data_IF_658732671272
#
_entry.id   IF_658732671272
#
_cell.length_a   1.000
_cell.length_b   1.000
_cell.length_c   1.000
_cell.angle_alpha   90.00
_cell.angle_beta   90.00
_cell.angle_gamma   90.00
#
_symmetry.space_group_name_H-M   'P 1'
#
loop_
_entity.id
_entity.type
_entity.pdbx_description
1 polymer ?
#
# COMPACT_ATOMS: atom_id res chain seq x y z
N UNK A 1 -54.99 31.55 47.33
CA UNK A 1 -54.42 31.46 48.50
C UNK A 1 -53.22 30.32 48.46
N UNK A 2 -52.69 30.36 47.54
CA UNK A 2 -50.84 30.29 47.97
C UNK A 2 -50.24 29.48 49.00
N UNK A 3 -49.87 28.10 48.72
CA UNK A 3 -49.06 27.57 49.27
C UNK A 3 -47.75 26.97 48.29
N UNK A 4 -47.06 27.94 48.28
CA UNK A 4 -45.43 27.36 47.62
C UNK A 4 -44.66 26.41 48.06
N UNK A 5 -44.33 25.05 47.66
CA UNK A 5 -43.38 24.29 48.44
C UNK A 5 -42.19 24.20 46.96
N UNK A 6 -41.13 24.82 47.19
CA UNK A 6 -40.25 24.20 46.28
C UNK A 6 -39.94 23.21 47.07
N UNK A 7 -39.31 22.25 46.09
CA UNK A 7 -38.58 20.88 46.06
C UNK A 7 -37.56 21.23 44.94
N UNK A 8 -36.45 21.79 45.21
CA UNK A 8 -35.05 21.39 44.80
C UNK A 8 -34.62 19.75 44.65
N UNK A 9 -34.28 19.46 43.21
CA UNK A 9 -34.20 18.15 43.32
C UNK A 9 -32.81 18.19 42.20
N UNK A 10 -31.76 18.44 43.16
CA UNK A 10 -30.07 18.01 42.78
C UNK A 10 -29.82 16.70 41.68
N UNK A 11 -28.88 17.66 41.05
CA UNK A 11 -28.38 17.22 39.49
C UNK A 11 -28.07 15.69 40.40
N UNK A 12 -27.68 14.57 39.79
CA UNK A 12 -26.76 13.50 39.86
C UNK A 12 -25.80 13.02 38.85
N UNK A 13 -24.48 13.56 39.15
CA UNK A 13 -23.57 13.48 38.56
C UNK A 13 -23.10 11.94 38.85
N UNK A 14 -23.06 11.12 37.77
CA UNK A 14 -23.08 9.33 37.93
C UNK A 14 -21.25 9.79 37.62
N UNK A 15 -20.69 9.64 38.56
CA UNK A 15 -19.05 9.30 38.68
C UNK A 15 -19.01 7.61 38.22
N UNK A 16 -18.87 7.44 37.37
CA UNK A 16 -18.12 6.34 36.71
C UNK A 16 -16.97 6.08 37.69
N UNK A 17 -16.77 5.62 38.78
CA UNK A 17 -15.69 5.04 39.46
C UNK A 17 -14.78 3.73 38.66
N UNK A 18 -13.97 3.63 37.93
CA UNK A 18 -13.42 2.88 37.89
C UNK A 18 -13.14 2.06 38.81
N UNK A 19 -13.51 0.82 39.16
CA UNK A 19 -13.13 -0.30 40.11
C UNK A 19 -12.03 -0.97 39.60
N UNK A 20 -10.59 -0.48 40.10
CA UNK A 20 -9.26 -0.94 40.46
C UNK A 20 -9.43 -1.90 41.55
N UNK A 21 -9.80 -3.24 41.06
CA UNK A 21 -9.99 -4.42 41.93
C UNK A 21 -8.70 -4.29 42.99
N UNK A 22 -8.58 -3.72 44.19
CA UNK A 22 -7.85 -3.62 44.86
C UNK A 22 -7.66 -5.67 45.44
N UNK A 23 -6.94 -6.51 44.86
CA UNK A 23 -6.61 -7.73 45.70
C UNK A 23 -5.94 -7.59 47.13
N UNK A 24 -6.74 -7.90 48.22
CA UNK A 24 -6.72 -7.97 49.14
C UNK A 24 -5.08 -8.77 49.40
N UNK A 25 -4.02 -8.42 50.07
CA UNK A 25 -2.98 -9.33 49.95
C UNK A 25 -3.14 -9.97 51.44
N UNK A 26 -2.62 -11.10 51.68
CA UNK A 26 -2.68 -11.95 52.78
C UNK A 26 -1.48 -11.41 53.56
N UNK A 27 -1.42 -10.89 54.96
CA UNK A 27 -0.89 -10.26 55.94
C UNK A 27 0.18 -11.00 56.04
N UNK A 28 1.66 -10.34 55.79
CA UNK A 28 2.81 -11.19 55.99
C UNK A 28 3.99 -11.90 54.60
N UNK A 29 3.11 -11.76 53.27
CA UNK A 29 3.34 -12.05 52.76
C UNK A 29 4.90 -10.78 52.19
N UNK A 30 5.85 -11.67 51.33
CA UNK A 30 6.68 -10.21 51.24
C UNK A 30 6.16 -9.41 49.95
N UNK A 31 6.65 -8.48 49.64
CA UNK A 31 5.92 -7.81 48.59
C UNK A 31 6.16 -8.31 47.30
N UNK A 32 5.93 -8.56 46.15
CA UNK A 32 5.50 -9.29 44.95
C UNK A 32 5.76 -7.78 44.14
N UNK A 33 7.47 -7.96 43.51
CA UNK A 33 7.90 -6.97 42.40
C UNK A 33 6.81 -6.85 41.42
N UNK A 34 5.85 -5.68 41.28
CA UNK A 34 5.04 -5.72 40.44
C UNK A 34 5.78 -5.92 38.96
N UNK A 35 5.20 -6.41 38.10
CA UNK A 35 5.58 -6.74 36.66
C UNK A 35 5.92 -5.64 35.52
N UNK A 36 6.90 -5.08 35.55
CA UNK A 36 7.18 -3.88 34.43
C UNK A 36 5.57 -4.55 33.31
N UNK A 37 5.50 -2.85 33.15
CA UNK A 37 4.56 -3.31 31.84
C UNK A 37 4.88 -3.86 30.80
N UNK A 38 3.56 -4.62 30.05
CA UNK A 38 4.70 -4.76 28.78
C UNK A 38 4.99 -4.36 27.71
N UNK A 39 5.71 -4.40 27.07
CA UNK A 39 6.14 -3.94 26.13
C UNK A 39 4.68 -2.98 24.64
N UNK A 40 4.79 -2.06 24.31
CA UNK A 40 3.85 -2.05 23.06
C UNK A 40 3.75 -2.71 22.00
N UNK A 41 2.65 -3.03 21.86
CA UNK A 41 2.31 -4.11 20.91
C UNK A 41 2.64 -3.68 19.10
N UNK A 42 3.05 -4.49 18.55
CA UNK A 42 3.21 -3.76 17.11
C UNK A 42 1.87 -2.75 16.46
N UNK A 43 0.63 -3.68 17.10
CA UNK A 43 -0.74 -2.70 16.75
C UNK A 43 -0.52 -1.22 17.23
N UNK A 44 -0.06 -1.18 18.72
CA UNK A 44 -0.23 0.13 18.97
C UNK A 44 0.96 1.20 18.87
N UNK A 45 2.04 0.21 18.13
CA UNK A 45 3.14 1.06 17.75
C UNK A 45 1.96 1.68 15.90
N UNK A 46 1.57 0.79 15.84
CA UNK A 46 1.66 1.44 13.92
C UNK A 46 -0.18 2.80 14.53
N UNK A 47 -1.00 2.12 15.14
CA UNK A 47 -1.59 2.86 15.70
C UNK A 47 -1.49 4.48 16.25
N UNK A 48 -0.05 4.65 16.61
CA UNK A 48 0.25 6.13 17.03
C UNK A 48 0.96 6.53 16.28
N UNK A 49 1.70 5.93 15.21
CA UNK A 49 1.80 6.32 13.91
C UNK A 49 1.32 7.05 13.15
N UNK A 50 -0.44 5.94 12.55
CA UNK A 50 -1.05 6.63 12.25
C UNK A 50 -2.05 8.12 12.72
N UNK A 51 -1.64 8.00 14.10
CA UNK A 51 -2.48 9.27 14.27
C UNK A 51 -1.57 10.23 14.86
N UNK A 52 -0.55 10.20 14.70
CA UNK A 52 0.33 11.58 14.71
C UNK A 52 0.39 12.10 12.80
N UNK A 53 0.50 10.91 11.96
CA UNK A 53 0.41 11.05 10.70
C UNK A 53 -1.18 11.87 10.11
N UNK A 54 -2.25 11.43 10.83
CA UNK A 54 -3.20 12.31 10.97
C UNK A 54 -3.56 13.40 10.63
N UNK A 55 -3.18 13.60 11.57
CA UNK A 55 -2.53 15.17 12.35
C UNK A 55 -1.91 15.96 11.44
N UNK A 56 -0.51 15.40 11.04
CA UNK A 56 0.56 16.32 10.49
C UNK A 56 -0.22 16.13 8.85
N UNK A 57 -0.69 15.24 8.04
CA UNK A 57 -1.53 15.23 7.01
C UNK A 57 -2.69 16.03 6.85
N UNK A 58 -3.81 16.16 7.95
CA UNK A 58 -4.66 17.47 8.06
C UNK A 58 -4.42 19.17 7.69
N UNK A 59 -3.25 18.82 8.70
CA UNK A 59 -2.62 20.99 8.62
C UNK A 59 -1.38 20.59 7.12
N UNK A 60 -1.40 19.86 6.29
CA UNK A 60 -1.11 20.01 4.96
C UNK A 60 -2.50 19.78 3.97
N UNK A 61 -3.63 19.60 4.23
CA UNK A 61 -4.80 19.80 3.53
C UNK A 61 -5.02 18.66 2.91
N UNK A 62 -4.57 17.62 3.34
CA UNK A 62 -4.67 15.50 3.20
C UNK A 62 -4.60 15.62 1.33
N UNK A 63 -3.61 16.08 1.06
CA UNK A 63 -3.47 16.09 -0.52
C UNK A 63 -3.46 14.57 -0.94
N UNK A 64 -4.22 14.40 -1.92
CA UNK A 64 -4.79 13.20 -2.26
C UNK A 64 -3.28 12.16 -3.02
N UNK A 65 -3.34 10.68 -2.51
CA UNK A 65 -2.58 9.77 -3.25
C UNK A 65 -2.51 8.91 -3.96
N UNK A 66 -1.72 8.72 -4.77
CA UNK A 66 -1.77 7.31 -5.54
C UNK A 66 -0.85 6.77 -5.31
N UNK A 67 -1.05 5.37 -5.28
CA UNK A 67 0.16 4.36 -4.75
C UNK A 67 0.17 3.15 -6.01
N UNK A 68 1.28 3.42 -6.69
CA UNK A 68 2.05 2.13 -7.13
C UNK A 68 2.82 1.16 -6.63
N UNK A 69 1.90 -0.09 -5.83
CA UNK A 69 2.69 -0.99 -5.69
C UNK A 69 3.47 -2.18 -6.59
N UNK A 70 4.13 -2.22 -6.09
CA UNK A 70 5.68 -3.35 -7.57
C UNK A 70 5.42 -2.35 -9.05
N UNK A 71 5.52 -1.07 -8.80
CA UNK A 71 5.56 -0.51 -10.02
C UNK A 71 6.56 1.09 -9.75
N UNK A 72 7.20 1.39 -10.43
CA UNK A 72 7.69 2.49 -10.71
C UNK A 72 7.04 3.48 -11.59
N UNK A 73 6.78 4.81 -11.52
CA UNK A 73 6.65 5.37 -12.94
C UNK A 73 8.12 5.65 -13.74
N UNK A 74 8.16 5.16 -14.70
CA UNK A 74 8.91 5.25 -15.40
C UNK A 74 10.12 6.58 -16.01
N UNK A 75 10.72 6.47 -16.55
CA UNK A 75 11.71 8.18 -16.73
C UNK A 75 11.69 8.05 -18.46
N UNK A 76 11.34 6.51 -18.69
CA UNK A 76 11.43 6.50 -20.21
C UNK A 76 10.18 6.84 -21.37
N UNK A 77 10.18 8.20 -22.20
CA UNK A 77 9.06 9.06 -22.23
C UNK A 77 8.50 8.33 -23.53
N UNK A 78 8.93 7.27 -23.75
CA UNK A 78 8.40 6.88 -25.24
C UNK A 78 8.09 5.09 -24.76
N UNK A 79 6.96 4.66 -25.26
CA UNK A 79 6.57 3.51 -24.95
C UNK A 79 6.91 2.53 -26.09
N UNK A 80 7.43 1.51 -26.64
CA UNK A 80 8.22 0.38 -27.16
C UNK A 80 6.73 -0.26 -27.65
N UNK A 81 6.47 -0.01 -28.80
CA UNK A 81 5.22 -1.04 -29.26
C UNK A 81 6.03 -1.65 -30.41
N UNK A 82 5.57 -3.50 -29.98
CA UNK A 82 5.80 -4.61 -31.11
C UNK A 82 4.78 -4.55 -31.77
N UNK A 83 4.52 -3.76 -33.09
CA UNK A 83 3.88 -3.98 -34.25
C UNK A 83 3.57 -5.50 -35.24
N UNK A 84 2.37 -6.61 -34.28
CA UNK A 84 2.75 -7.77 -35.53
C UNK A 84 1.21 -7.38 -36.47
N UNK A 85 1.52 -8.33 -37.66
CA UNK A 85 0.88 -8.42 -38.61
C UNK A 85 0.36 -9.80 -38.90
N UNK A 86 -0.82 -10.56 -38.76
CA UNK A 86 -0.65 -11.86 -39.40
C UNK A 86 -2.02 -11.55 -40.24
N UNK A 87 -1.89 -11.97 -41.45
CA UNK A 87 -2.59 -12.50 -42.60
C UNK A 87 -3.09 -14.08 -42.95
N UNK A 88 -4.20 -14.43 -42.40
CA UNK A 88 -4.58 -15.61 -42.88
C UNK A 88 -5.35 -15.70 -44.19
N UNK A 89 -4.79 -16.32 -45.02
CA UNK A 89 -5.03 -17.03 -46.47
C UNK A 89 -6.34 -17.95 -45.96
N UNK A 90 -7.11 -17.49 -47.17
CA UNK A 90 -8.24 -18.20 -47.03
C UNK A 90 -8.40 -20.15 -47.05
N UNK A 91 -6.83 -21.02 -47.23
CA UNK A 91 -6.56 -22.14 -47.73
C UNK A 91 -5.96 -22.97 -46.10
N UNK A 92 -5.71 -22.09 -44.95
CA UNK A 92 -5.71 -22.29 -43.79
C UNK A 92 -3.97 -22.59 -43.63
N UNK A 93 -2.89 -22.21 -44.25
CA UNK A 93 -2.17 -22.06 -44.79
C UNK A 93 -1.68 -20.54 -43.60
N UNK A 94 -0.67 -21.08 -43.07
CA UNK A 94 0.37 -19.58 -42.17
C UNK A 94 1.91 -19.22 -42.94
N UNK A 95 1.38 -17.77 -42.94
CA UNK A 95 2.81 -17.25 -43.75
C UNK A 95 3.08 -15.94 -42.44
N UNK A 96 4.41 -16.73 -41.69
CA UNK A 96 4.88 -15.83 -41.10
C UNK A 96 5.85 -14.98 -41.61
N UNK A 97 5.20 -13.06 -41.08
CA UNK A 97 5.50 -12.31 -41.59
C UNK A 97 6.49 -11.15 -40.42
N UNK A 98 7.95 -11.31 -41.09
CA UNK A 98 8.73 -10.21 -40.36
C UNK A 98 8.32 -8.73 -41.06
N UNK A 99 8.44 -7.89 -40.69
CA UNK A 99 8.63 -6.46 -41.49
C UNK A 99 9.36 -5.58 -40.70
N UNK A 100 10.38 -5.00 -41.92
CA UNK A 100 11.48 -4.72 -41.88
C UNK A 100 11.43 -2.62 -41.75
N UNK A 101 12.60 -2.10 -40.89
CA UNK A 101 11.52 -0.33 -40.79
C UNK A 101 11.67 0.46 -41.95
N UNK A 102 11.86 -0.11 -42.93
CA UNK A 102 12.11 0.96 -43.64
C UNK A 102 10.44 0.88 -44.69
N UNK A 103 9.03 0.29 -44.22
CA UNK A 103 7.61 0.35 -44.76
C UNK A 103 7.44 -0.22 -46.20
N UNK A 104 8.84 -0.98 -46.80
CA UNK A 104 8.51 -1.69 -47.60
C UNK A 104 8.09 -3.43 -47.65
N UNK A 105 6.99 -3.84 -48.53
CA UNK A 105 6.47 -4.94 -48.66
C UNK A 105 6.11 -5.95 -49.69
N UNK A 106 6.85 -6.80 -49.61
CA UNK A 106 7.10 -7.68 -50.57
C UNK A 106 5.65 -9.11 -50.75
N UNK A 107 4.90 -9.23 -51.43
CA UNK A 107 3.95 -9.95 -51.52
C UNK A 107 3.63 -10.75 -52.70
N UNK A 108 4.54 -12.14 -52.51
CA UNK A 108 4.19 -12.49 -54.34
C UNK A 108 3.27 -13.97 -53.81
N UNK A 109 2.12 -13.54 -54.31
CA UNK A 109 0.86 -14.43 -54.41
C UNK A 109 -0.77 -13.70 -54.79
N UNK A 110 -1.70 -14.69 -55.36
CA UNK A 110 -2.83 -14.38 -55.87
C UNK A 110 -3.75 -14.77 -54.96
N UNK A 111 -3.90 -13.43 -53.77
CA UNK A 111 -5.00 -13.44 -53.03
C UNK A 111 -6.28 -13.35 -53.32
N UNK A 112 -7.49 -14.11 -52.73
CA UNK A 112 -9.17 -14.21 -52.86
C UNK A 112 -8.94 -14.65 -51.44
N UNK A 113 -9.27 -13.33 -50.77
CA UNK A 113 -9.84 -12.73 -49.70
C UNK A 113 -9.10 -12.91 -48.60
N UNK A 114 -8.27 -12.51 -47.59
CA UNK A 114 -7.75 -11.86 -46.67
C UNK A 114 -8.25 -11.16 -45.55
N UNK A 115 -7.91 -11.82 -44.54
CA UNK A 115 -8.25 -11.39 -43.05
C UNK A 115 -6.84 -10.62 -42.15
N UNK A 116 -7.03 -9.58 -42.70
CA UNK A 116 -5.67 -8.65 -41.86
C UNK A 116 -6.41 -8.46 -40.45
N UNK A 117 -4.97 -8.98 -39.39
CA UNK A 117 -5.30 -8.77 -37.65
C UNK A 117 -3.82 -8.08 -37.91
N UNK A 118 -3.85 -7.03 -37.34
CA UNK A 118 -2.93 -5.88 -36.95
C UNK A 118 -3.21 -5.79 -35.16
N UNK A 119 -2.04 -5.47 -34.71
CA UNK A 119 -2.07 -5.12 -33.55
C UNK A 119 -0.54 -4.89 -32.88
N UNK A 120 -0.81 -3.88 -31.92
CA UNK A 120 0.78 -2.85 -30.99
C UNK A 120 0.46 -4.16 -29.90
N UNK A 121 1.65 -4.46 -29.24
CA UNK A 121 1.77 -4.87 -27.77
C UNK A 121 3.04 -4.33 -26.88
N UNK A 122 2.68 -3.00 -25.90
CA UNK A 122 3.94 -2.22 -25.12
C UNK A 122 5.24 -3.49 -24.67
N UNK A 123 6.25 -3.57 -24.97
CA UNK A 123 7.08 -4.66 -24.59
C UNK A 123 7.86 -3.62 -23.40
N UNK A 124 7.96 -2.62 -23.26
CA UNK A 124 8.19 -2.13 -22.13
C UNK A 124 7.87 -1.08 -21.12
N UNK A 125 6.17 -0.62 -21.46
CA UNK A 125 6.19 0.44 -20.79
C UNK A 125 4.82 0.36 -18.87
N UNK A 126 5.20 -0.54 -18.57
CA UNK A 126 3.98 -0.61 -17.35
C UNK A 126 4.45 -0.58 -15.89
N UNK A 127 6.08 -0.18 -15.97
CA UNK A 127 7.08 -0.09 -14.76
C UNK A 127 7.14 -1.05 -14.01
N UNK A 128 6.10 -2.38 -13.99
CA UNK A 128 6.09 -2.98 -12.60
C UNK A 128 7.67 -3.97 -13.02
N UNK A 129 8.01 -4.42 -11.70
CA UNK A 129 8.78 -5.06 -11.62
C UNK A 129 8.61 -6.55 -11.74
N UNK A 130 9.51 -7.35 -12.66
CA UNK A 130 9.87 -8.94 -12.63
C UNK A 130 10.27 -9.06 -11.33
N UNK A 131 9.55 -9.51 -10.46
CA UNK A 131 9.68 -10.07 -9.40
C UNK A 131 9.18 -9.35 -7.95
N UNK A 132 8.85 -10.06 -6.90
CA UNK A 132 8.13 -9.47 -5.77
C UNK A 132 7.66 -10.69 -5.05
N UNK A 133 6.27 -10.58 -3.95
CA UNK A 133 6.02 -11.72 -3.49
C UNK A 133 5.22 -12.33 -4.27
N UNK A 134 4.92 -13.66 -3.87
CA UNK A 134 3.89 -14.77 -5.04
C UNK A 134 2.80 -13.95 -4.41
N UNK A 135 2.56 -14.24 -5.77
CA UNK A 135 0.57 -13.23 -5.72
C UNK A 135 -0.55 -13.15 -4.82
N UNK A 136 -0.73 -14.71 -4.02
CA UNK A 136 -1.55 -13.95 -2.43
C UNK A 136 -0.84 -13.39 -1.78
N UNK A 137 0.53 -13.42 -1.65
CA UNK A 137 0.96 -12.81 -0.39
C UNK A 137 1.21 -11.45 -0.49
N UNK A 138 1.82 -11.28 -1.81
CA UNK A 138 1.62 -9.56 -2.55
C UNK A 138 0.45 -8.61 -2.72
N UNK A 139 -0.70 -9.34 -2.99
CA UNK A 139 -2.42 -8.85 -2.62
C UNK A 139 -2.18 -8.76 -0.97
N UNK A 140 -1.95 -9.70 -0.17
CA UNK A 140 -1.96 -9.49 1.05
C UNK A 140 -1.26 -7.92 2.32
N UNK A 141 -0.04 -8.01 1.64
CA UNK A 141 0.68 -7.03 1.95
C UNK A 141 -0.24 -5.49 1.77
N UNK A 142 -0.20 -5.52 0.13
CA UNK A 142 -0.86 -4.83 -0.70
C UNK A 142 -1.96 -4.08 0.48
N UNK A 143 -2.86 -4.27 0.35
CA UNK A 143 -4.55 -4.77 1.15
C UNK A 143 -3.77 -4.05 2.74
N UNK A 144 -2.79 -4.81 3.21
CA UNK A 144 -2.31 -4.35 4.82
C UNK A 144 -2.22 -3.01 4.55
N UNK A 145 -1.12 -2.70 3.70
CA UNK A 145 -0.72 -1.52 3.23
C UNK A 145 -1.38 -0.29 3.07
N UNK A 146 -2.22 -0.50 1.76
CA UNK A 146 -3.80 0.72 1.58
C UNK A 146 -4.65 0.65 2.90
N UNK A 147 -4.86 -0.67 3.73
CA UNK A 147 -6.27 -0.33 4.99
C UNK A 147 -5.28 0.36 5.88
N UNK A 148 -4.12 0.43 5.92
CA UNK A 148 -3.00 1.37 7.75
C UNK A 148 -3.04 2.72 6.76
N UNK A 149 -3.06 3.12 5.53
CA UNK A 149 -2.98 4.12 4.75
C UNK A 149 -3.99 4.66 4.83
N UNK A 150 -5.24 4.29 4.78
CA UNK A 150 -6.44 4.64 4.96
C UNK A 150 -7.01 4.93 6.42
N UNK A 151 -6.33 4.25 7.14
CA UNK A 151 -6.88 4.38 8.62
C UNK A 151 -6.03 5.29 8.91
N UNK A 152 -4.82 5.46 8.97
CA UNK A 152 -4.42 7.17 8.86
C UNK A 152 -5.06 8.45 8.51
N UNK A 153 -5.97 8.12 7.98
CA UNK A 153 -6.38 9.28 7.07
C UNK A 153 -6.52 9.77 5.91
N UNK A 154 -5.47 8.79 5.01
CA UNK A 154 -4.89 9.03 3.59
C UNK A 154 -6.08 9.28 2.72
N UNK A 155 -6.18 9.98 1.80
CA UNK A 155 -7.06 10.07 0.76
C UNK A 155 -6.64 9.29 -0.59
N UNK A 156 -6.72 7.80 -0.50
CA UNK A 156 -6.14 7.16 -1.41
C UNK A 156 -6.92 7.29 -3.11
N UNK A 157 -6.31 7.38 -3.85
CA UNK A 157 -6.96 6.95 -5.55
C UNK A 157 -6.90 5.97 -5.75
N UNK A 158 -7.16 5.33 -6.41
CA UNK A 158 -6.80 4.45 -7.32
C UNK A 158 -6.51 4.82 -8.94
N UNK A 159 -5.22 3.87 -9.03
CA UNK A 159 -4.86 4.55 -10.43
C UNK A 159 -5.33 3.92 -11.33
N UNK A 160 -6.03 2.84 -11.20
CA UNK A 160 -6.94 2.01 -12.64
C UNK A 160 -8.11 2.73 -12.90
N UNK A 161 -8.81 4.02 -12.08
CA UNK A 161 -9.83 4.79 -12.02
C UNK A 161 -9.58 5.60 -12.64
N UNK A 162 -8.14 6.53 -12.65
CA UNK A 162 -7.76 7.19 -12.60
C UNK A 162 -7.39 7.29 -14.33
N UNK A 163 -6.58 6.31 -14.62
CA UNK A 163 -6.28 6.01 -15.85
C UNK A 163 -7.72 5.81 -17.31
N UNK A 164 -8.66 5.06 -16.88
CA UNK A 164 -9.92 4.70 -17.17
C UNK A 164 -10.37 6.40 -17.71
N UNK A 165 -10.38 7.05 -16.43
CA UNK A 165 -11.34 8.31 -16.52
C UNK A 165 -10.50 9.14 -17.70
N UNK A 166 -8.71 9.40 -17.13
CA UNK A 166 -8.48 10.22 -18.56
C UNK A 166 -8.50 9.33 -19.39
N UNK A 167 -8.19 8.41 -19.91
CA UNK A 167 -8.06 7.80 -21.25
C UNK A 167 -9.99 8.17 -21.94
N UNK A 168 -11.06 8.12 -21.55
CA UNK A 168 -12.14 8.96 -21.87
C UNK A 168 -12.13 10.09 -21.96
N UNK A 169 -10.65 11.05 -21.63
CA UNK A 169 -11.13 12.37 -22.18
C UNK A 169 -10.25 12.13 -24.12
N UNK A 170 -11.04 13.76 -24.14
CA UNK A 170 -11.28 13.99 -25.56
C UNK A 170 -9.50 14.65 -26.21
N UNK A 171 -8.61 14.94 -25.28
CA UNK A 171 -7.71 15.54 -25.87
C UNK A 171 -6.08 14.69 -25.11
N UNK A 172 -6.41 13.45 -25.58
CA UNK A 172 -5.49 12.44 -24.60
C UNK A 172 -4.47 12.11 -25.63
N UNK A 173 -3.71 12.01 -25.93
CA UNK A 173 -2.57 11.52 -26.99
C UNK A 173 -2.47 10.23 -26.58
N UNK A 174 -3.01 9.36 -27.05
CA UNK A 174 -3.53 7.97 -26.39
C UNK A 174 -2.32 7.10 -27.13
N UNK A 175 -1.33 7.22 -27.67
CA UNK A 175 0.14 6.71 -28.38
C UNK A 175 1.19 7.13 -27.85
N UNK A 176 1.35 7.54 -26.14
CA UNK A 176 2.16 7.65 -25.29
C UNK A 176 1.75 7.00 -24.39
N UNK A 177 1.52 5.92 -23.58
CA UNK A 177 1.49 5.00 -22.22
C UNK A 177 1.69 6.24 -20.93
N UNK A 178 3.24 6.44 -21.15
CA UNK A 178 3.84 7.32 -20.09
C UNK A 178 3.26 8.48 -20.05
N UNK A 179 3.60 9.44 -21.26
CA UNK A 179 2.40 10.48 -21.06
C UNK A 179 0.74 11.18 -20.99
N UNK A 180 0.20 9.47 -20.98
CA UNK A 180 -1.27 9.19 -20.33
C UNK A 180 -1.18 9.24 -18.97
N UNK A 181 -0.41 8.46 -18.83
CA UNK A 181 -0.14 8.47 -17.23
C UNK A 181 -0.02 9.44 -16.64
N UNK A 182 1.29 9.83 -16.75
CA UNK A 182 1.62 11.28 -15.80
C UNK A 182 0.33 12.33 -16.23
N UNK A 183 -0.40 12.39 -17.23
CA UNK A 183 -1.71 13.20 -17.67
C UNK A 183 -2.57 12.86 -16.54
N UNK A 184 -3.03 11.73 -16.50
CA UNK A 184 -3.76 11.27 -15.32
C UNK A 184 -3.69 11.36 -13.79
N UNK A 185 -2.43 11.27 -13.88
CA UNK A 185 -1.68 11.39 -12.50
C UNK A 185 -1.89 13.47 -12.13
N UNK A 186 -1.58 14.20 -13.19
CA UNK A 186 -1.70 15.65 -13.07
C UNK A 186 -2.86 16.35 -12.75
N UNK A 187 -3.74 16.62 -11.90
CA UNK A 187 -4.90 17.27 -11.42
C UNK A 187 -6.01 16.15 -10.51
N UNK A 188 -5.33 14.88 -10.77
CA UNK A 188 -6.26 13.56 -9.48
C UNK A 188 -5.16 13.69 -8.31
N UNK A 189 -3.80 13.69 -8.63
CA UNK A 189 -3.20 13.40 -7.23
C UNK A 189 -2.28 14.34 -6.91
N UNK A 190 -2.09 14.50 -5.88
CA UNK A 190 -1.06 15.52 -5.36
C UNK A 190 0.38 14.61 -5.11
N UNK A 191 0.31 13.33 -4.57
CA UNK A 191 1.85 12.30 -3.81
C UNK A 191 1.41 11.32 -4.81
N UNK A 192 2.43 10.85 -5.10
CA UNK A 192 2.94 9.50 -6.15
C UNK A 192 3.48 8.79 -4.73
N UNK A 193 3.09 7.42 -3.97
CA UNK A 193 3.88 6.58 -3.36
C UNK A 193 4.34 5.74 -4.27
N UNK A 194 5.52 5.19 -4.69
CA UNK A 194 6.10 4.47 -5.06
C UNK A 194 6.35 2.99 -4.21
N UNK A 195 6.18 1.91 -3.61
CA UNK A 195 6.40 0.83 -3.44
C UNK A 195 6.95 -0.69 -4.31
N UNK A 196 8.20 -0.82 -4.32
CA UNK A 196 8.93 -1.53 -5.17
C UNK A 196 9.88 -2.55 -3.60
N UNK A 197 9.39 -4.09 -3.78
CA UNK A 197 9.71 -5.41 -3.75
C UNK A 197 11.27 -5.31 -4.26
N UNK A 198 11.95 -6.20 -3.28
CA UNK A 198 13.36 -6.47 -3.97
C UNK A 198 13.88 -8.10 -3.11
N UNK A 199 13.89 -9.00 -3.13
CA UNK A 199 14.08 -10.36 -2.73
C UNK A 199 15.18 -9.82 -1.89
N UNK A 200 15.15 -10.39 -0.78
CA UNK A 200 16.37 -10.11 0.19
C UNK A 200 16.59 -11.53 1.17
N UNK A 201 17.24 -12.21 1.00
CA UNK A 201 17.51 -13.60 2.46
C UNK A 201 17.63 -13.39 3.76
N UNK A 202 18.10 -11.89 3.91
CA UNK A 202 18.45 -11.24 5.13
C UNK A 202 16.70 -10.80 5.97
N UNK A 203 15.93 -10.53 4.87
CA UNK A 203 14.79 -10.10 5.96
C UNK A 203 13.75 -11.40 6.37
N UNK A 204 12.92 -11.59 7.13
CA UNK A 204 12.10 -12.48 7.90
C UNK A 204 11.37 -12.72 6.91
N UNK A 205 10.93 -12.42 5.98
CA UNK A 205 9.60 -12.11 5.00
C UNK A 205 10.13 -12.56 4.03
N UNK A 206 11.78 -12.18 3.25
CA UNK A 206 12.60 -12.43 2.68
C UNK A 206 12.35 -12.01 1.31
N UNK A 207 12.02 -10.81 1.45
CA UNK A 207 11.89 -9.39 0.88
C UNK A 207 12.26 -7.84 1.60
N UNK A 208 12.61 -7.16 1.18
CA UNK A 208 13.25 -5.56 1.33
C UNK A 208 12.41 -4.97 0.41
N UNK A 209 11.41 -4.23 1.06
CA UNK A 209 10.66 -2.57 0.49
C UNK A 209 11.62 -1.45 0.38
N UNK A 210 11.13 -0.83 -0.87
CA UNK A 210 11.70 0.33 -1.02
C UNK A 210 10.48 1.15 -0.87
N UNK A 211 10.21 2.32 -0.51
CA UNK A 211 9.14 3.22 -0.78
C UNK A 211 9.61 4.59 -0.78
N UNK A 212 9.18 5.31 -2.35
CA UNK A 212 9.56 6.82 -2.10
C UNK A 212 8.13 7.08 -2.15
N UNK A 213 8.14 8.61 -1.80
CA UNK A 213 7.33 9.38 -1.57
C UNK A 213 7.28 10.85 -2.60
N UNK A 214 6.96 11.15 -3.40
CA UNK A 214 6.90 12.35 -4.40
C UNK A 214 5.85 13.02 -4.32
N UNK A 215 6.26 14.24 -4.58
CA UNK A 215 5.17 15.83 -4.69
C UNK A 215 5.39 15.72 -6.43
N UNK A 216 3.81 15.18 -7.04
CA UNK A 216 3.67 14.89 -8.18
C UNK A 216 3.98 16.40 -8.94
N UNK A 217 3.46 17.67 -8.03
CA UNK A 217 3.90 19.08 -8.57
C UNK A 217 4.97 19.58 -8.58
N UNK A 218 5.91 19.33 -7.30
CA UNK A 218 7.50 19.52 -7.59
C UNK A 218 7.91 19.38 -7.97
N UNK A 219 7.48 17.62 -8.45
CA UNK A 219 9.00 16.75 -8.33
C UNK A 219 9.64 16.11 -7.31
N UNK A 220 9.49 16.83 -6.13
CA UNK A 220 10.18 17.01 -4.69
C UNK A 220 9.79 15.50 -4.04
N UNK A 221 11.15 15.10 -3.85
CA UNK A 221 11.20 13.48 -3.39
C UNK A 221 10.68 13.96 -1.55
N UNK A 222 10.47 13.27 -1.17
CA UNK A 222 9.28 14.07 0.59
C UNK A 222 9.94 13.05 1.18
N UNK A 223 9.85 11.96 1.13
CA UNK A 223 10.20 10.61 1.96
C UNK A 223 11.04 9.66 1.16
N UNK A 224 12.15 8.58 1.64
CA UNK A 224 12.39 7.47 1.30
C UNK A 224 12.58 6.41 2.56
N UNK A 225 11.87 5.52 2.35
CA UNK A 225 12.01 4.29 3.35
C UNK A 225 12.25 2.85 2.47
N UNK A 226 13.29 2.71 3.33
CA UNK A 226 14.08 1.37 3.00
C UNK A 226 13.95 0.38 4.07
N UNK A 227 12.72 -0.84 4.48
CA UNK A 227 12.48 -1.93 5.35
C UNK A 227 12.07 -2.69 5.20
N UNK A 228 12.21 -3.82 5.96
CA UNK A 228 11.66 -5.02 5.64
C UNK A 228 10.61 -5.50 6.45
N UNK A 229 9.81 -4.42 6.82
CA UNK A 229 8.17 -4.36 7.33
C UNK A 229 8.60 -5.07 8.39
N UNK A 230 9.47 -5.40 9.47
CA UNK A 230 9.40 -6.12 10.06
C UNK A 230 8.82 -5.02 11.48
N UNK A 231 7.57 -6.12 12.23
CA UNK A 231 6.85 -5.81 13.49
C UNK A 231 7.90 -6.10 14.84
N UNK A 232 7.77 -4.37 15.89
CA UNK A 232 8.72 -4.68 16.91
C UNK A 232 8.88 -5.99 17.26
N UNK A 233 9.67 -6.45 18.02
CA UNK A 233 9.32 -8.12 18.94
C UNK A 233 8.41 -8.10 19.53
N UNK A 234 7.39 -9.17 19.48
CA UNK A 234 6.17 -9.51 20.23
C UNK A 234 6.58 -9.81 21.70
N UNK A 235 7.47 -9.50 22.47
CA UNK A 235 7.28 -9.66 23.43
C UNK A 235 8.00 -10.85 24.10
N UNK A 236 8.33 -11.29 25.23
CA UNK A 236 9.19 -12.69 25.65
C UNK A 236 8.17 -14.13 25.67
N UNK A 237 7.28 -13.58 24.40
CA UNK A 237 5.87 -14.78 24.95
C UNK A 237 5.24 -15.20 25.61
N UNK A 238 4.26 -15.91 25.67
CA UNK A 238 3.49 -16.01 26.96
C UNK A 238 3.50 -17.17 27.32
N UNK A 239 4.22 -17.50 28.52
CA UNK A 239 3.51 -18.19 29.40
C UNK A 239 2.03 -19.27 29.13
N UNK A 240 1.83 -20.44 28.55
CA UNK A 240 0.40 -20.77 28.77
C UNK A 240 0.99 -22.17 28.88
N UNK A 241 -0.60 -22.87 29.93
CA UNK A 241 -0.05 -23.96 30.21
C UNK A 241 -0.47 -25.58 29.09
N UNK A 242 0.28 -26.23 29.31
CA UNK A 242 0.20 -27.07 28.31
C UNK A 242 0.32 -28.50 29.31
N UNK A 243 0.52 -29.75 28.70
CA UNK A 243 0.49 -30.92 29.23
C UNK A 243 1.58 -31.34 30.40
N UNK A 244 2.61 -30.40 29.58
CA UNK A 244 3.61 -31.25 31.05
C UNK A 244 3.99 -29.70 31.83
N UNK A 245 3.08 -28.58 31.59
CA UNK A 245 3.49 -27.62 32.92
C UNK A 245 3.36 -26.32 32.16
N UNK A 246 3.91 -25.19 32.57
CA UNK A 246 3.96 -24.26 31.68
C UNK A 246 4.96 -23.71 30.55
N UNK A 247 4.67 -23.55 29.44
CA UNK A 247 5.53 -24.01 28.17
C UNK A 247 5.39 -21.80 27.72
N UNK A 248 6.47 -22.21 27.33
CA UNK A 248 6.72 -20.27 26.24
C UNK A 248 6.41 -20.62 25.07
N UNK A 249 5.06 -20.08 25.00
CA UNK A 249 4.53 -19.60 23.74
C UNK A 249 5.61 -18.86 22.86
N UNK A 250 5.89 -19.11 22.18
CA UNK A 250 7.18 -17.82 21.23
C UNK A 250 5.51 -17.12 20.27
N UNK A 251 5.59 -16.03 20.03
CA UNK A 251 5.14 -15.25 19.35
C UNK A 251 5.31 -16.12 17.64
N UNK A 252 3.99 -16.10 17.19
CA UNK A 252 4.19 -16.59 15.37
C UNK A 252 4.56 -15.65 14.97
N UNK A 253 5.30 -15.69 13.54
CA UNK A 253 6.00 -14.91 12.68
C UNK A 253 4.77 -14.30 12.37
N UNK A 254 5.15 -12.98 12.25
CA UNK A 254 4.40 -11.84 11.33
C UNK A 254 3.59 -12.30 9.91
N UNK A 255 1.78 -11.69 9.77
CA UNK A 255 1.74 -12.24 9.02
C UNK A 255 2.01 -11.24 7.58
N UNK A 256 1.77 -11.32 6.36
CA UNK A 256 2.45 -10.98 5.48
C UNK A 256 1.35 -9.67 5.15
N UNK A 257 -0.21 -9.15 5.98
CA UNK A 257 -0.49 -8.14 5.56
C UNK A 257 -0.15 -7.07 7.31
N UNK A 258 0.06 -8.10 7.75
CA UNK A 258 1.33 -7.46 9.03
C UNK A 258 2.46 -6.60 8.46
N UNK A 259 3.07 -7.60 8.20
CA UNK A 259 4.24 -6.64 6.80
C UNK A 259 3.94 -5.29 6.38
N UNK A 260 2.67 -5.48 5.64
CA UNK A 260 2.35 -4.37 4.29
C UNK A 260 2.00 -2.89 5.68
N UNK A 261 1.22 -3.41 6.46
CA UNK A 261 0.68 -2.58 7.48
C UNK A 261 2.13 -1.79 8.28
N UNK A 262 3.00 -3.05 8.49
CA UNK A 262 4.09 -1.72 9.03
C UNK A 262 4.91 -1.07 8.11
N UNK A 263 5.31 -1.65 6.97
CA UNK A 263 5.69 -0.78 5.91
C UNK A 263 4.85 0.73 5.85
N UNK A 264 3.41 0.75 5.85
CA UNK A 264 3.01 1.85 5.82
C UNK A 264 2.99 2.79 7.18
N UNK A 265 2.54 2.04 8.35
CA UNK A 265 3.53 2.97 9.41
C UNK A 265 4.65 3.47 9.59
N UNK A 266 5.43 3.15 8.83
CA UNK A 266 6.86 3.57 8.68
C UNK A 266 7.47 4.64 7.70
N UNK A 267 6.51 4.22 6.63
CA UNK A 267 5.89 5.66 5.69
C UNK A 267 5.24 6.67 6.14
N UNK A 268 4.36 6.49 6.91
CA UNK A 268 3.98 7.93 7.68
C UNK A 268 4.64 8.48 8.69
N UNK A 269 5.77 7.69 9.61
CA UNK A 269 6.52 8.04 10.31
C UNK A 269 7.40 9.02 9.64
N UNK A 270 7.98 8.55 8.61
CA UNK A 270 9.13 9.46 8.03
C UNK A 270 8.24 10.54 7.46
N UNK A 271 6.98 10.82 7.01
CA UNK A 271 6.09 12.16 6.07
C UNK A 271 6.04 12.65 7.29
N UNK A 272 5.58 12.27 8.67
CA UNK A 272 5.86 13.35 9.92
C UNK A 272 6.67 13.80 9.88
N UNK A 273 7.85 13.16 10.41
CA UNK A 273 9.38 13.52 10.42
C UNK A 273 10.00 14.23 9.54
N UNK A 274 9.47 14.57 8.13
CA UNK A 274 10.23 15.22 7.20
C UNK A 274 8.72 16.55 7.04
N UNK A 275 7.47 16.47 7.86
CA UNK A 275 6.68 17.59 7.39
C UNK A 275 6.21 18.37 8.85
N UNK A 276 6.74 17.87 9.91
CA UNK A 276 6.85 18.89 11.07
C UNK A 276 8.32 18.42 11.74
#
# INVERSE_FOLDING_TARGET
MSIKRRFTASAIVLLLASAAGAQEYRQGMPEVLAAPPPPASAGQINAASASAFRSAYARRKSPRMVIFWNRQLTDSLSTSYEEWARVSLADGRFADRTQYSDGSTTIAGRAVEAEYRSGRTATTADGARDGGLPERADWRAAQGFNRTMLSGGARLIDRTLIMRSTALGKNVDRNDAQSVEMSALVGKAELLVEVLQTPDESAPSGFTFRVDVKDIRSGTLLATVVTQGSPPPAGPGRWVAGANGYERQRPLPPSVDQIGARVAAEVMQALVSNWG
#
